data_IF_400366992703
#
_entry.id   IF_400366992703
#
_cell.length_a   1.000
_cell.length_b   1.000
_cell.length_c   1.000
_cell.angle_alpha   90.00
_cell.angle_beta   90.00
_cell.angle_gamma   90.00
#
_symmetry.space_group_name_H-M   'P 1'
#
loop_
_entity.id
_entity.type
_entity.pdbx_description
1 polymer ?
#
# COMPACT_ATOMS: atom_id res chain seq x y z
N UNK A 1 5.46 -2.78 5.12
CA UNK A 1 6.04 -4.43 4.98
C UNK A 1 7.46 -3.01 4.42
N UNK A 2 7.54 -2.20 3.66
CA UNK A 2 8.56 -1.88 3.04
C UNK A 2 9.60 -0.88 4.26
N UNK A 3 9.01 0.12 5.42
CA UNK A 3 9.46 0.77 6.41
C UNK A 3 10.14 -0.55 7.77
N UNK A 4 9.13 -1.97 7.16
CA UNK A 4 10.04 -2.98 8.67
C UNK A 4 11.17 -3.43 7.94
N UNK A 5 11.31 -3.64 6.33
CA UNK A 5 12.30 -3.84 5.72
C UNK A 5 13.72 -2.85 5.81
N UNK A 6 12.62 -1.98 5.97
CA UNK A 6 13.93 -0.31 6.39
C UNK A 6 14.32 0.06 7.75
N UNK A 7 13.94 -0.86 8.78
CA UNK A 7 13.84 -0.22 9.64
C UNK A 7 13.27 1.03 10.32
N UNK A 8 12.27 1.59 9.84
CA UNK A 8 12.22 3.01 9.91
C UNK A 8 10.84 2.96 10.28
N UNK A 9 9.64 3.89 10.78
CA UNK A 9 8.57 4.53 10.65
C UNK A 9 7.46 4.29 9.15
N UNK A 10 7.13 3.24 9.11
CA UNK A 10 5.30 4.11 8.03
C UNK A 10 3.95 3.97 8.32
N UNK A 11 3.57 4.77 7.52
CA UNK A 11 2.23 4.94 7.98
C UNK A 11 1.29 4.42 6.73
N UNK A 12 0.48 3.77 6.75
CA UNK A 12 -1.02 3.62 5.86
C UNK A 12 -1.91 4.13 5.88
N UNK A 13 -2.49 5.44 5.41
CA UNK A 13 -3.48 5.83 6.12
C UNK A 13 -4.86 4.93 5.53
N UNK A 14 -6.24 5.90 5.96
CA UNK A 14 -7.83 5.81 5.34
C UNK A 14 -7.00 5.94 3.77
N UNK A 15 -8.22 4.73 2.86
CA UNK A 15 -7.89 5.42 1.63
C UNK A 15 -8.93 6.62 1.60
N UNK A 16 -8.29 7.37 0.25
CA UNK A 16 -8.84 8.48 0.36
C UNK A 16 -8.25 9.78 0.89
N UNK A 17 -7.67 9.56 1.83
CA UNK A 17 -7.26 10.51 2.90
C UNK A 17 -6.41 11.23 2.67
N UNK A 18 -5.46 10.79 1.66
CA UNK A 18 -4.24 11.45 0.94
C UNK A 18 -4.53 11.27 -0.69
N UNK A 19 -4.40 12.73 -1.60
CA UNK A 19 -4.61 12.96 -2.75
C UNK A 19 -3.82 11.92 -3.77
N UNK A 20 -4.56 11.61 -4.57
CA UNK A 20 -3.85 10.67 -5.80
C UNK A 20 -2.96 11.38 -7.43
N UNK A 21 -3.62 12.41 -6.93
CA UNK A 21 -3.66 13.53 -8.55
C UNK A 21 -1.84 13.51 -8.80
N UNK A 22 -1.78 13.00 -9.65
CA UNK A 22 -0.12 13.19 -9.98
C UNK A 22 0.49 12.14 -10.17
N UNK A 23 -0.10 10.92 -9.27
CA UNK A 23 0.45 9.49 -9.22
C UNK A 23 -0.06 8.56 -10.42
N UNK A 24 0.88 8.26 -10.83
CA UNK A 24 0.90 6.81 -11.96
C UNK A 24 -0.05 5.46 -10.85
N UNK A 25 -1.33 5.62 -11.75
CA UNK A 25 -2.39 4.32 -10.83
C UNK A 25 -1.61 3.15 -11.21
N UNK A 26 -1.11 2.66 -10.25
CA UNK A 26 -1.05 0.71 -10.58
C UNK A 26 -2.59 -0.03 -9.84
N UNK A 27 -3.05 0.22 -9.06
CA UNK A 27 -3.87 -0.49 -8.76
C UNK A 27 -5.02 0.34 -7.74
N UNK A 28 -6.03 0.91 -8.93
CA UNK A 28 -6.64 2.42 -8.30
C UNK A 28 -7.85 2.16 -6.90
N UNK A 29 -7.78 0.87 -6.67
CA UNK A 29 -8.92 0.36 -5.62
C UNK A 29 -7.74 0.47 -4.51
N UNK A 30 -6.76 0.30 -4.47
CA UNK A 30 -5.57 0.34 -3.09
C UNK A 30 -4.07 1.24 -3.56
N UNK A 31 -4.38 1.98 -4.18
CA UNK A 31 -3.49 3.17 -4.56
C UNK A 31 -3.58 3.71 -2.91
N UNK A 32 -2.76 4.01 -2.24
CA UNK A 32 -1.98 4.97 -1.40
C UNK A 32 -1.37 4.93 -0.99
N UNK A 33 -1.08 6.57 -0.91
CA UNK A 33 0.02 7.34 -0.29
C UNK A 33 0.55 7.75 0.68
N UNK A 34 1.52 7.08 1.54
CA UNK A 34 1.79 7.08 3.39
C UNK A 34 3.45 7.73 3.28
N UNK A 35 3.08 8.03 4.39
CA UNK A 35 4.72 8.63 4.90
C UNK A 35 5.82 7.40 5.54
N UNK A 36 7.15 7.85 4.95
CA UNK A 36 8.14 6.85 5.84
C UNK A 36 8.81 8.11 6.75
N UNK A 37 8.95 7.83 7.75
CA UNK A 37 9.96 8.71 8.64
C UNK A 37 11.01 7.68 9.71
N UNK A 38 11.51 8.45 10.56
CA UNK A 38 12.30 8.11 11.61
C UNK A 38 11.60 8.12 12.88
N UNK A 39 10.97 9.10 12.90
CA UNK A 39 9.84 8.97 14.66
C UNK A 39 8.51 9.12 13.82
N UNK A 40 7.45 8.35 15.01
CA UNK A 40 6.36 8.29 15.33
C UNK A 40 5.29 10.10 15.13
N UNK A 41 6.31 10.85 15.24
CA UNK A 41 5.55 12.22 15.49
C UNK A 41 6.13 12.80 14.20
N UNK A 42 7.33 12.29 13.41
CA UNK A 42 7.71 12.99 11.86
C UNK A 42 6.27 12.32 10.83
N UNK A 43 5.79 11.22 11.27
CA UNK A 43 5.11 10.48 10.15
C UNK A 43 3.90 11.29 10.82
N UNK A 44 3.61 11.68 11.78
CA UNK A 44 2.13 12.24 11.93
C UNK A 44 2.04 13.89 11.49
N UNK A 45 3.46 14.07 11.48
CA UNK A 45 3.70 15.52 11.12
C UNK A 45 3.40 15.55 9.62
N UNK A 46 4.02 14.92 8.71
CA UNK A 46 3.95 14.50 7.31
C UNK A 46 2.45 13.94 6.81
N UNK A 47 2.00 13.22 8.10
CA UNK A 47 0.58 12.94 7.18
C UNK A 47 -0.18 14.07 7.50
N UNK A 48 0.00 15.10 8.29
CA UNK A 48 -1.61 16.38 8.72
C UNK A 48 -0.78 17.20 7.25
N UNK A 49 0.06 17.25 6.76
CA UNK A 49 0.43 18.19 5.13
C UNK A 49 0.09 17.67 4.16
N UNK A 50 0.27 16.42 4.10
CA UNK A 50 -0.32 15.75 2.98
C UNK A 50 -1.91 15.15 3.16
N UNK A 51 -2.64 15.19 4.09
CA UNK A 51 -3.41 14.77 3.77
C UNK A 51 -4.41 15.98 3.45
N UNK A 52 -5.97 15.43 3.31
CA UNK A 52 -6.80 16.26 3.16
C UNK A 52 -8.04 16.60 1.64
N UNK A 53 -8.63 17.18 1.48
CA UNK A 53 -10.02 16.80 0.07
C UNK A 53 -8.77 17.52 -0.86
N UNK A 54 -9.20 16.77 -2.23
CA UNK A 54 -8.52 17.64 -3.50
C UNK A 54 -9.81 16.92 -4.08
N UNK A 55 -10.21 17.91 -4.86
CA UNK A 55 -11.25 18.05 -5.67
C UNK A 55 -10.86 17.36 -7.27
N UNK A 56 -9.75 17.17 -7.35
CA UNK A 56 -8.86 16.98 -8.81
C UNK A 56 -8.77 15.06 -8.67
N UNK A 57 -8.57 14.69 -7.25
CA UNK A 57 -9.04 13.07 -6.93
C UNK A 57 -10.39 12.94 -6.08
N UNK A 58 -11.07 12.25 -7.55
CA UNK A 58 -12.80 11.90 -7.00
C UNK A 58 -12.62 10.66 -6.14
N UNK A 59 -11.87 10.38 -5.50
CA UNK A 59 -11.57 8.65 -4.67
C UNK A 59 -11.25 10.14 -3.16
N UNK A 60 -10.77 11.28 -3.33
CA UNK A 60 -10.17 11.97 -1.97
C UNK A 60 -11.64 12.34 -0.95
N UNK A 61 -11.07 11.81 0.31
CA UNK A 61 -12.09 11.99 1.30
C UNK A 61 -12.70 13.31 1.56
N UNK A 62 -13.80 14.13 1.69
CA UNK A 62 -14.12 15.32 1.71
C UNK A 62 -14.23 15.34 3.34
N UNK A 63 -12.97 15.08 4.18
CA UNK A 63 -13.03 15.38 5.87
C UNK A 63 -12.57 16.14 6.47
N UNK A 64 -12.66 16.86 7.33
CA UNK A 64 -11.50 17.67 8.24
C UNK A 64 -10.07 16.38 8.65
N UNK A 65 -8.74 17.20 8.38
CA UNK A 65 -7.38 16.49 8.87
C UNK A 65 -7.87 16.56 10.19
N UNK A 66 -7.31 15.31 11.11
CA UNK A 66 -7.00 15.84 12.79
C UNK A 66 -6.02 15.91 12.59
N UNK A 67 -5.66 16.84 13.53
CA UNK A 67 -5.17 16.80 14.54
C UNK A 67 -4.25 16.06 15.02
N UNK A 68 -3.40 15.00 14.19
CA UNK A 68 -2.64 13.86 14.15
C UNK A 68 -1.39 14.24 15.45
N UNK A 69 -0.46 15.12 15.17
CA UNK A 69 0.46 15.51 16.01
C UNK A 69 0.34 16.10 17.94
N UNK A 70 -0.94 16.45 17.43
CA UNK A 70 -1.18 17.33 18.64
C UNK A 70 -1.93 15.99 20.12
N UNK A 71 -2.62 14.90 19.32
CA UNK A 71 -2.90 13.65 19.80
C UNK A 71 -2.04 12.94 20.49
N UNK A 72 -0.90 12.85 20.13
CA UNK A 72 0.46 11.65 20.36
C UNK A 72 0.50 11.80 21.69
N UNK A 73 0.28 12.84 22.55
CA UNK A 73 0.71 13.01 24.03
C UNK A 73 -0.74 12.81 25.02
N UNK A 74 -1.47 12.39 24.06
CA UNK A 74 -2.69 11.47 25.34
C UNK A 74 -2.28 10.32 25.96
N UNK A 75 -2.56 10.46 26.30
CA UNK A 75 -2.66 9.36 27.70
C UNK A 75 -3.95 7.93 26.84
N UNK A 76 -2.93 7.15 26.22
CA UNK A 76 -3.85 6.13 25.75
C UNK A 76 -4.75 5.37 26.67
N UNK A 77 -5.78 5.15 27.10
CA UNK A 77 -6.88 4.30 27.92
C UNK A 77 -6.48 3.06 27.26
N UNK A 78 -6.48 2.08 28.55
CA UNK A 78 -6.52 0.41 28.05
C UNK A 78 -7.18 0.13 27.07
N UNK A 79 -7.02 -0.63 26.47
CA UNK A 79 -7.68 -0.77 24.85
C UNK A 79 -7.66 -2.68 25.42
N UNK A 80 -8.22 -3.35 24.26
CA UNK A 80 -8.27 -4.75 23.62
C UNK A 80 -7.47 -4.77 22.56
N UNK A 81 -5.91 -5.53 22.26
CA UNK A 81 -5.85 -5.90 21.62
C UNK A 81 -5.80 -7.29 21.02
N UNK A 82 -5.69 -7.43 19.74
CA UNK A 82 -6.06 -8.87 19.30
C UNK A 82 -4.54 -9.57 18.85
N UNK A 83 -3.98 -10.65 19.09
CA UNK A 83 -2.89 -11.29 18.82
C UNK A 83 -3.66 -12.68 17.38
N UNK A 84 -3.50 -11.89 16.38
CA UNK A 84 -3.91 -13.68 15.29
C UNK A 84 -3.33 -14.59 15.37
N UNK A 85 -3.64 -15.78 15.68
CA UNK A 85 -2.84 -16.66 15.80
C UNK A 85 -2.31 -17.50 14.34
N UNK A 86 -2.72 -16.55 13.40
CA UNK A 86 -2.43 -17.29 12.03
C UNK A 86 -1.24 -16.30 11.52
N UNK A 87 -0.90 -15.67 12.51
CA UNK A 87 0.68 -14.15 11.80
C UNK A 87 1.64 -15.50 12.67
N UNK A 88 1.59 -16.01 13.94
CA UNK A 88 2.42 -16.92 14.03
C UNK A 88 3.13 -18.20 13.65
N UNK A 89 2.85 -18.50 12.27
CA UNK A 89 2.59 -19.59 11.65
C UNK A 89 4.33 -20.25 11.61
N UNK A 90 4.58 -21.48 10.86
CA UNK A 90 5.80 -22.21 10.53
C UNK A 90 6.85 -21.01 9.47
N UNK A 91 7.52 -20.71 9.86
CA UNK A 91 8.94 -19.93 9.16
C UNK A 91 9.25 -18.61 9.73
N UNK A 92 8.52 -18.09 10.54
CA UNK A 92 9.10 -16.56 11.21
C UNK A 92 10.35 -17.45 11.99
N UNK A 93 11.17 -16.33 11.81
CA UNK A 93 12.13 -16.33 12.35
C UNK A 93 12.31 -15.93 14.01
N UNK A 94 13.07 -16.64 15.29
CA UNK A 94 12.77 -16.43 16.08
C UNK A 94 13.25 -14.79 17.16
N UNK A 95 14.22 -14.44 16.16
CA UNK A 95 14.66 -12.81 16.87
C UNK A 95 13.08 -12.25 16.57
N UNK A 96 12.36 -11.98 15.43
CA UNK A 96 11.59 -11.36 15.12
C UNK A 96 10.17 -12.39 15.80
N UNK A 97 10.12 -13.33 16.44
CA UNK A 97 9.09 -13.73 17.27
C UNK A 97 9.45 -12.74 18.92
N UNK A 98 10.73 -12.87 19.31
CA UNK A 98 10.81 -12.95 20.83
C UNK A 98 10.71 -11.00 21.08
N UNK A 99 10.67 -10.29 19.71
CA UNK A 99 10.49 -8.93 19.70
C UNK A 99 9.32 -8.49 19.61
N UNK A 100 8.20 -9.28 18.93
CA UNK A 100 7.00 -9.27 18.95
C UNK A 100 6.36 -9.63 20.23
N UNK A 101 6.60 -10.62 21.01
CA UNK A 101 6.50 -11.06 22.55
C UNK A 101 6.91 -10.34 23.27
N UNK A 102 8.23 -9.83 23.16
CA UNK A 102 8.43 -8.36 24.16
C UNK A 102 7.57 -6.96 24.16
N UNK A 103 7.08 -7.25 22.67
CA UNK A 103 5.95 -5.99 22.84
C UNK A 103 4.64 -6.46 23.13
N UNK A 104 4.57 -7.70 23.09
CA UNK A 104 2.93 -7.54 24.22
C UNK A 104 3.20 -7.92 24.95
N UNK A 105 4.62 -8.16 25.85
CA UNK A 105 4.45 -8.08 27.30
C UNK A 105 4.34 -6.57 27.40
N UNK A 106 4.96 -5.74 27.09
CA UNK A 106 5.23 -4.44 27.24
C UNK A 106 3.67 -3.63 27.14
N UNK A 107 2.64 -4.27 26.37
CA UNK A 107 1.24 -3.33 26.04
C UNK A 107 0.86 -3.83 27.52
N UNK A 108 1.18 -5.18 27.58
CA UNK A 108 0.08 -6.09 29.01
C UNK A 108 0.78 -5.81 30.33
N UNK A 109 1.92 -4.89 30.20
CA UNK A 109 2.43 -4.32 31.60
C UNK A 109 1.48 -2.84 31.52
N UNK A 110 1.18 -2.23 30.64
CA UNK A 110 0.54 -0.86 30.09
C UNK A 110 -0.86 -0.88 30.94
N UNK A 111 -1.60 -2.08 30.84
CA UNK A 111 -2.79 -2.26 31.61
C UNK A 111 -3.87 -2.47 29.84
N UNK A 112 -3.24 -2.87 28.85
CA UNK A 112 -3.64 -3.92 27.60
C UNK A 112 -4.21 -5.22 28.09
N UNK A 113 -5.52 -5.39 27.49
CA UNK A 113 -5.66 -6.76 27.33
C UNK A 113 -5.03 -7.46 26.31
N UNK A 114 -4.88 -8.41 26.36
CA UNK A 114 -4.42 -8.77 25.06
C UNK A 114 -4.94 -10.24 25.09
N UNK A 115 -5.82 -10.54 23.97
CA UNK A 115 -6.29 -11.36 23.43
C UNK A 115 -6.06 -12.21 21.83
N UNK A 116 -6.17 -14.18 22.43
CA UNK A 116 -6.33 -14.46 21.00
C UNK A 116 -7.69 -14.59 20.18
N UNK A 117 -7.07 -13.87 18.79
CA UNK A 117 -7.68 -13.85 17.72
C UNK A 117 -7.66 -15.04 16.59
N UNK A 118 -8.70 -15.20 15.97
CA UNK A 118 -8.79 -15.58 14.17
C UNK A 118 -8.62 -14.86 13.36
N UNK A 119 -7.77 -14.97 12.57
CA UNK A 119 -8.26 -14.51 11.30
C UNK A 119 -8.37 -15.42 9.66
N UNK A 120 -8.56 -16.58 9.42
CA UNK A 120 -8.54 -17.62 8.72
C UNK A 120 -8.43 -17.03 7.68
N UNK A 121 -8.71 -16.31 6.90
CA UNK A 121 -8.43 -15.45 5.66
C UNK A 121 -6.67 -15.33 4.97
N UNK A 122 -6.23 -14.87 6.15
CA UNK A 122 -4.90 -14.65 5.99
C UNK A 122 -3.91 -15.58 4.99
N UNK A 123 -4.14 -16.83 4.71
CA UNK A 123 -3.31 -17.69 3.83
C UNK A 123 -3.55 -17.21 2.45
N UNK A 124 -4.67 -16.51 2.28
CA UNK A 124 -5.27 -16.55 0.91
C UNK A 124 -4.45 -14.81 0.81
N UNK A 125 -4.56 -14.14 1.64
CA UNK A 125 -4.11 -12.51 1.62
C UNK A 125 -3.35 -12.29 0.37
N UNK A 126 -1.89 -13.17 0.45
CA UNK A 126 -0.86 -13.18 -1.21
C UNK A 126 -2.05 -13.33 -2.22
N UNK A 127 -2.18 -14.54 -2.42
CA UNK A 127 -2.61 -14.91 -3.50
C UNK A 127 -3.94 -13.72 -4.13
N UNK A 128 -4.42 -13.70 -3.26
CA UNK A 128 -6.01 -12.51 -3.70
C UNK A 128 -5.20 -10.97 -4.13
N UNK A 129 -4.11 -10.54 -3.36
CA UNK A 129 -3.41 -9.44 -3.60
C UNK A 129 -2.79 -9.78 -5.33
N UNK A 130 -2.04 -10.48 -5.60
CA UNK A 130 -1.54 -11.10 -6.78
C UNK A 130 -2.38 -11.12 -8.18
N UNK A 131 -3.49 -11.44 -7.79
CA UNK A 131 -4.51 -11.36 -8.58
C UNK A 131 -5.06 -10.16 -9.01
N UNK A 132 -5.99 -9.80 -7.76
CA UNK A 132 -6.54 -8.03 -7.94
C UNK A 132 -5.03 -6.79 -8.41
N UNK A 133 -4.32 -7.27 -7.88
CA UNK A 133 -3.06 -5.97 -8.02
C UNK A 133 -2.78 -6.03 -9.41
N UNK A 134 -2.39 -7.14 -10.10
CA UNK A 134 -2.32 -7.35 -11.47
C UNK A 134 -3.30 -7.14 -12.50
N UNK A 135 -4.63 -7.62 -12.00
CA UNK A 135 -6.01 -7.53 -13.15
C UNK A 135 -5.91 -5.58 -13.28
N UNK A 136 -6.18 -4.97 -12.26
CA UNK A 136 -5.75 -3.63 -11.52
C UNK A 136 -4.79 -3.01 -12.66
N UNK A 137 -3.54 -3.43 -12.52
CA UNK A 137 -2.62 -2.93 -12.98
C UNK A 137 -2.37 -3.05 -14.40
N UNK A 138 -2.55 -4.41 -15.38
CA UNK A 138 -3.31 -4.06 -16.56
C UNK A 138 -4.03 -3.30 -16.96
N UNK A 139 -5.23 -2.61 -16.57
CA UNK A 139 -6.17 -2.04 -16.57
C UNK A 139 -5.39 -0.51 -16.93
N UNK A 140 -4.76 -0.01 -15.52
CA UNK A 140 -4.25 1.01 -15.13
C UNK A 140 -3.31 1.51 -16.60
N UNK A 141 -2.48 0.57 -16.73
CA UNK A 141 -1.42 0.74 -17.47
C UNK A 141 -1.71 0.72 -18.58
N UNK A 142 -2.52 0.20 -19.23
CA UNK A 142 -2.90 0.65 -20.80
C UNK A 142 -3.43 1.95 -21.52
N UNK A 143 -3.15 3.20 -20.47
CA UNK A 143 -3.15 4.27 -21.04
C UNK A 143 -1.68 5.03 -21.57
N UNK A 144 -1.03 3.78 -21.01
CA UNK A 144 0.61 4.34 -21.56
C UNK A 144 0.60 3.48 -22.81
N UNK A 145 0.30 4.15 -23.93
CA UNK A 145 -0.15 3.78 -25.33
C UNK A 145 1.20 4.14 -26.26
N UNK A 146 2.16 5.10 -25.96
CA UNK A 146 2.85 6.17 -26.58
C UNK A 146 2.10 7.11 -28.07
N UNK A 147 0.79 7.36 -27.66
CA UNK A 147 0.19 8.52 -28.14
C UNK A 147 0.07 9.66 -27.04
N UNK A 148 -0.84 9.55 -26.26
CA UNK A 148 -1.09 10.34 -24.86
C UNK A 148 -0.29 10.53 -24.33
N UNK A 149 0.43 9.31 -23.83
CA UNK A 149 1.11 9.17 -22.25
C UNK A 149 2.34 8.59 -23.08
N UNK A 150 3.28 8.53 -21.98
CA UNK A 150 5.04 7.98 -22.47
C UNK A 150 5.57 7.75 -24.18
N UNK A 151 6.37 8.06 -23.88
CA UNK A 151 7.56 7.95 -25.55
C UNK A 151 7.31 6.93 -26.33
N UNK A 152 6.90 7.58 -27.89
CA UNK A 152 6.21 6.88 -28.70
C UNK A 152 7.72 5.97 -29.66
N UNK A 153 7.43 4.66 -29.91
CA UNK A 153 8.38 4.13 -30.23
C UNK A 153 8.60 4.52 -31.73
N UNK A 154 10.25 4.79 -32.23
CA UNK A 154 10.27 5.36 -33.37
C UNK A 154 10.19 4.02 -34.41
N UNK A 155 10.45 2.67 -33.97
CA UNK A 155 10.11 1.72 -34.82
C UNK A 155 8.32 1.63 -35.73
N UNK A 156 7.42 2.25 -35.01
CA UNK A 156 6.53 2.21 -35.19
C UNK A 156 5.88 2.27 -36.54
N UNK A 157 5.42 1.26 -37.45
CA UNK A 157 5.16 1.72 -38.75
C UNK A 157 3.21 1.83 -39.05
N UNK A 158 2.85 1.44 -37.83
CA UNK A 158 1.28 1.50 -38.02
C UNK A 158 0.74 1.96 -36.39
N UNK A 159 -0.59 2.06 -36.20
CA UNK A 159 -1.05 2.31 -34.80
C UNK A 159 -0.98 1.05 -34.04
N UNK A 160 -1.22 -0.10 -34.63
CA UNK A 160 -0.64 -1.26 -33.74
C UNK A 160 0.49 -1.29 -33.20
N UNK A 161 1.78 -1.36 -34.44
CA UNK A 161 2.85 -1.01 -33.75
C UNK A 161 3.21 0.11 -32.66
N UNK A 162 2.76 1.38 -32.84
CA UNK A 162 2.51 2.19 -31.84
C UNK A 162 2.44 1.92 -30.45
N UNK A 163 1.20 0.98 -30.53
CA UNK A 163 0.61 0.71 -29.07
C UNK A 163 1.95 -0.23 -28.20
N UNK A 164 2.42 -1.78 -29.54
CA UNK A 164 3.13 -2.97 -29.02
C UNK A 164 4.49 -2.44 -28.72
N UNK A 165 5.43 -1.36 -29.67
CA UNK A 165 6.27 -1.22 -29.66
C UNK A 165 7.01 -0.17 -28.36
N UNK A 166 6.32 1.00 -28.51
CA UNK A 166 6.00 1.79 -27.06
C UNK A 166 6.09 1.15 -26.00
N UNK A 167 5.04 0.42 -25.89
CA UNK A 167 4.88 -0.34 -24.38
C UNK A 167 6.10 -1.49 -24.16
N UNK A 168 6.25 -2.58 -25.48
CA UNK A 168 7.26 -3.09 -25.31
C UNK A 168 9.11 -2.55 -25.06
N UNK A 169 9.08 -1.52 -25.76
CA UNK A 169 10.33 -0.63 -25.09
C UNK A 169 10.44 0.00 -23.81
N UNK A 170 9.23 0.68 -23.38
CA UNK A 170 9.02 1.10 -22.47
C UNK A 170 8.89 0.66 -20.91
N UNK A 171 8.19 -0.32 -21.01
CA UNK A 171 7.93 -1.24 -20.24
C UNK A 171 9.21 -1.98 -19.60
N UNK A 172 9.56 -2.07 -18.33
CA UNK A 172 10.47 -3.09 -17.84
C UNK A 172 9.68 -4.59 -17.58
N UNK A 173 10.52 -5.54 -17.92
CA UNK A 173 10.26 -7.02 -17.40
C UNK A 173 9.11 -7.47 -16.87
N UNK A 174 9.56 -7.16 -15.07
CA UNK A 174 8.06 -7.27 -14.23
C UNK A 174 6.76 -6.87 -14.60
N UNK A 175 6.51 -5.27 -15.24
CA UNK A 175 5.60 -4.37 -15.43
C UNK A 175 5.04 -5.59 -16.26
N UNK A 176 5.76 -6.11 -17.80
CA UNK A 176 5.08 -6.87 -18.71
C UNK A 176 4.38 -8.03 -18.32
N UNK A 177 5.23 -8.52 -17.39
CA UNK A 177 4.85 -10.04 -16.46
C UNK A 177 3.38 -9.70 -15.66
N UNK A 178 3.73 -8.21 -15.21
CA UNK A 178 2.26 -8.24 -14.19
C UNK A 178 0.72 -7.98 -15.31
N UNK A 179 1.17 -6.84 -16.61
CA UNK A 179 -0.04 -6.93 -17.64
C UNK A 179 -0.51 -8.33 -17.92
N UNK A 180 0.75 -9.06 -18.40
CA UNK A 180 0.29 -10.61 -18.81
C UNK A 180 -0.57 -11.45 -17.98
N UNK A 181 -0.28 -11.46 -16.86
CA UNK A 181 -0.66 -11.91 -15.78
C UNK A 181 -2.08 -11.56 -15.04
N UNK A 182 -2.21 -10.17 -15.60
CA UNK A 182 -3.84 -9.34 -15.02
C UNK A 182 -4.56 -9.38 -16.31
N UNK A 183 -4.06 -9.52 -17.96
CA UNK A 183 -5.09 -9.90 -18.71
C UNK A 183 -5.19 -10.76 -18.76
N UNK A 184 -4.79 -12.04 -18.30
CA UNK A 184 -5.14 -13.56 -18.12
C UNK A 184 -6.08 -13.70 -16.89
N UNK A 185 -5.89 -13.18 -16.26
CA UNK A 185 -6.89 -13.07 -15.20
C UNK A 185 -8.29 -12.25 -15.04
N UNK A 186 -8.18 -11.51 -16.33
CA UNK A 186 -9.15 -10.72 -16.59
C UNK A 186 -10.42 -11.21 -18.05
N UNK A 187 -9.83 -12.67 -18.59
CA UNK A 187 -9.97 -13.12 -19.63
C UNK A 187 -10.85 -13.97 -18.91
#
# INVERSE_FOLDING_TARGET
>A
QPASLCGVVGMKPTYGMVSRYGLAAFASSLDQIGPFSKTVEDAALLLEVISGHDPLDSTSFPSEVPSYTANLSNSQKPCVLGLPKEYFGEGMDDEVRNAVDLAVEFYRSQGHKIVEVSLPTTELAVPVYYVIATAEASSNLARYDGIRYTTRSEKAKNAIDVYAKSRGEGFGEEVKRRCILGAYGLS
#
